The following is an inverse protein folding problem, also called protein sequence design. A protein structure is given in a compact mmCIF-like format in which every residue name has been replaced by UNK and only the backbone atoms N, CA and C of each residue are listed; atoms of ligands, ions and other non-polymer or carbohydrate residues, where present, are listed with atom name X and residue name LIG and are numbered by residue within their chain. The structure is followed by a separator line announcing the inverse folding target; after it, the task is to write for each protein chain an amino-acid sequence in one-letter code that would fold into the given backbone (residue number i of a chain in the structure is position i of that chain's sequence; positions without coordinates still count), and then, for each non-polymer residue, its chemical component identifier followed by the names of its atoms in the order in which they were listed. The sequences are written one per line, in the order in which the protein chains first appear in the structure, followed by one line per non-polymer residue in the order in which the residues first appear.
data_IF_851776016097
#
_entry.id   IF_851776016097
#
_cell.length_a   1.000
_cell.length_b   1.000
_cell.length_c   1.000
_cell.angle_alpha   90.00
_cell.angle_beta   90.00
_cell.angle_gamma   90.00
#
_symmetry.space_group_name_H-M   'P 1'
#
loop_
_entity.id
_entity.type
_entity.pdbx_description
1 polymer ?
#
# COMPACT_ATOMS: atom_id res chain seq x y z
N UNK A 1 -7.87 -25.95 -6.47
CA UNK A 1 -6.95 -25.39 -7.22
C UNK A 1 -6.63 -24.24 -5.90
N UNK A 2 -5.49 -23.59 -5.80
CA UNK A 2 -5.18 -22.88 -5.29
C UNK A 2 -5.16 -21.52 -5.84
N UNK A 3 -5.89 -20.37 -5.37
CA UNK A 3 -5.69 -19.09 -5.36
C UNK A 3 -4.20 -18.19 -5.78
N UNK A 4 -3.81 -17.90 -6.60
CA UNK A 4 -2.56 -17.13 -6.55
C UNK A 4 -2.52 -15.86 -6.46
N UNK A 5 -1.67 -15.41 -5.58
CA UNK A 5 -1.49 -14.06 -5.17
C UNK A 5 -0.49 -13.14 -6.55
N UNK A 6 -0.63 -13.90 -7.57
CA UNK A 6 0.24 -13.51 -8.30
C UNK A 6 -0.90 -12.52 -9.63
N UNK A 7 -0.48 -11.61 -10.25
CA UNK A 7 -1.61 -10.52 -10.57
C UNK A 7 -1.66 -9.30 -10.82
N UNK A 8 -2.89 -8.62 -10.95
CA UNK A 8 -3.11 -7.03 -11.21
C UNK A 8 -3.93 -6.95 -10.03
N UNK A 9 -4.03 -6.14 -8.56
CA UNK A 9 -4.59 -5.84 -8.04
C UNK A 9 -5.26 -4.45 -8.14
N UNK A 10 -6.42 -4.12 -7.81
CA UNK A 10 -7.15 -2.82 -7.62
C UNK A 10 -7.14 -2.31 -5.97
N UNK A 11 -6.91 -0.92 -5.35
CA UNK A 11 -6.70 -0.76 -4.55
C UNK A 11 -8.31 -0.63 -4.09
N UNK A 12 -9.45 -1.10 -2.52
CA UNK A 12 -10.55 -0.54 -2.31
C UNK A 12 -10.31 0.39 -1.26
N UNK A 13 -9.25 -0.17 -0.47
CA UNK A 13 -9.42 0.84 1.06
C UNK A 13 -8.08 0.71 1.52
N UNK A 14 -7.41 1.45 2.01
CA UNK A 14 -6.50 1.68 2.61
C UNK A 14 -6.91 2.66 3.99
N UNK A 15 -6.52 2.07 5.22
CA UNK A 15 -6.48 2.93 6.78
C UNK A 15 -5.25 2.61 7.35
N UNK A 16 -4.72 3.56 8.58
CA UNK A 16 -4.40 3.29 9.71
C UNK A 16 -5.23 3.01 10.71
N UNK A 17 -4.53 2.14 11.43
CA UNK A 17 -5.16 1.54 13.01
C UNK A 17 -4.31 1.55 13.96
N UNK A 18 -4.59 2.87 14.74
CA UNK A 18 -3.69 2.36 16.18
C UNK A 18 -4.26 0.86 16.23
N UNK A 19 -3.08 0.76 17.30
CA UNK A 19 -2.84 -0.87 17.88
C UNK A 19 -4.23 -1.06 19.06
N UNK A 20 -3.67 -0.02 20.23
CA UNK A 20 -4.50 0.19 21.20
C UNK A 20 -5.61 0.39 21.35
N UNK A 21 -6.66 1.02 20.05
CA UNK A 21 -7.50 2.16 20.75
C UNK A 21 -8.28 1.51 19.34
N UNK A 22 -7.64 0.67 18.43
CA UNK A 22 -8.66 0.73 17.22
C UNK A 22 -9.01 1.56 16.14
N UNK A 23 -8.32 3.04 17.14
CA UNK A 23 -8.89 4.35 16.00
C UNK A 23 -8.36 3.94 14.40
N UNK A 24 -9.29 4.31 13.94
CA UNK A 24 -9.00 4.30 12.10
C UNK A 24 -9.07 5.75 11.13
N UNK A 25 -7.45 5.67 10.66
CA UNK A 25 -7.18 7.42 9.78
C UNK A 25 -7.60 6.77 8.24
N UNK A 26 -7.65 7.47 7.47
CA UNK A 26 -7.80 7.24 5.95
C UNK A 26 -7.04 8.46 5.38
N UNK A 27 -5.28 8.03 5.20
CA UNK A 27 -4.51 9.68 4.79
C UNK A 27 -4.83 9.44 3.33
N UNK A 28 -5.38 8.41 2.68
CA UNK A 28 -5.97 9.00 1.45
C UNK A 28 -7.21 9.09 0.97
N UNK A 29 -8.35 9.15 2.05
CA UNK A 29 -9.48 9.66 1.81
C UNK A 29 -10.47 8.41 1.56
N UNK A 30 -11.39 8.00 1.46
CA UNK A 30 -12.41 7.21 1.38
C UNK A 30 -12.44 6.14 0.26
N UNK A 31 -12.02 6.60 -0.66
CA UNK A 31 -11.81 6.18 -1.83
C UNK A 31 -10.58 5.90 -2.58
N UNK A 32 -9.89 5.64 -2.10
CA UNK A 32 -8.34 5.88 -2.70
C UNK A 32 -7.74 5.00 -3.67
N UNK A 33 -7.12 5.34 -4.78
CA UNK A 33 -6.76 4.67 -6.18
C UNK A 33 -5.47 4.16 -5.84
N UNK A 34 -5.35 2.82 -6.54
CA UNK A 34 -3.89 2.32 -6.55
C UNK A 34 -4.07 0.93 -7.05
N UNK A 35 -2.95 0.28 -7.47
CA UNK A 35 -2.89 -0.58 -8.46
C UNK A 35 -1.87 -1.60 -7.25
N UNK A 36 -1.56 -2.64 -7.50
CA UNK A 36 -0.39 -3.73 -7.11
C UNK A 36 -0.49 -4.89 -8.07
N UNK A 37 0.68 -4.76 -8.62
CA UNK A 37 0.96 -5.76 -9.55
C UNK A 37 2.01 -6.80 -8.85
N UNK A 38 1.68 -7.96 -9.25
CA UNK A 38 2.64 -9.07 -8.79
C UNK A 38 2.82 -10.05 -9.71
N UNK A 39 3.78 -9.91 -10.54
CA UNK A 39 4.93 -10.59 -11.85
C UNK A 39 5.07 -12.06 -11.43
N UNK A 40 4.95 -12.84 -11.97
CA UNK A 40 5.45 -14.12 -12.29
C UNK A 40 6.86 -14.19 -12.10
N UNK A 41 7.77 -13.40 -12.82
CA UNK A 41 9.22 -13.03 -12.83
C UNK A 41 9.86 -13.09 -11.15
N UNK A 42 8.60 -12.66 -10.23
CA UNK A 42 9.28 -12.21 -9.03
C UNK A 42 9.69 -10.76 -9.04
N UNK A 43 8.77 -9.86 -9.79
CA UNK A 43 8.88 -8.54 -9.84
C UNK A 43 7.49 -7.90 -9.41
N UNK A 44 7.61 -6.92 -8.30
CA UNK A 44 5.92 -6.15 -8.70
C UNK A 44 6.20 -4.77 -8.13
N UNK A 45 4.98 -4.25 -8.52
CA UNK A 45 5.29 -2.80 -7.88
C UNK A 45 3.76 -2.19 -7.90
N UNK A 46 4.14 -1.59 -6.81
CA UNK A 46 2.60 -1.02 -6.15
C UNK A 46 2.83 0.68 -6.42
N UNK A 47 1.30 1.04 -6.27
CA UNK A 47 1.15 2.65 -6.61
C UNK A 47 -0.08 3.14 -5.92
N UNK A 48 -0.17 3.72 -5.06
CA UNK A 48 -1.32 4.44 -4.42
C UNK A 48 -1.09 6.05 -4.90
N UNK A 49 -2.52 6.44 -4.88
CA UNK A 49 -2.62 8.40 -4.43
C UNK A 49 -3.89 7.94 -4.07
N UNK A 50 -4.40 9.64 -3.59
CA UNK A 50 -5.82 10.00 -2.99
C UNK A 50 -6.83 9.40 -3.83
N UNK A 51 -7.94 9.40 -3.65
CA UNK A 51 -9.00 9.17 -5.14
C UNK A 51 -9.39 10.52 -5.60
N UNK A 52 -9.13 11.74 -4.40
CA UNK A 52 -9.63 12.46 -4.96
C UNK A 52 -8.36 13.84 -5.32
N UNK A 53 -8.37 14.35 -6.64
CA UNK A 53 -7.76 15.23 -7.69
C UNK A 53 -7.68 16.55 -6.22
N UNK A 54 -6.63 17.06 -6.42
CA UNK A 54 -6.52 18.95 -5.51
C UNK A 54 -7.77 19.36 -6.52
N UNK A 55 -8.62 20.17 -5.81
CA UNK A 55 -9.88 20.76 -6.25
C UNK A 55 -9.44 22.61 -6.09
N UNK A 56 -7.79 22.61 -6.38
CA UNK A 56 -7.94 24.22 -6.19
C UNK A 56 -6.01 24.06 -7.00
N UNK A 57 -5.65 24.38 -7.71
CA UNK A 57 -4.68 25.01 -8.34
C UNK A 57 -3.58 26.42 -7.48
N UNK A 58 -3.89 26.86 -6.55
CA UNK A 58 -3.32 27.66 -5.90
C UNK A 58 -2.07 27.17 -5.23
N UNK A 59 -0.98 27.72 -5.08
CA UNK A 59 0.35 27.25 -4.36
C UNK A 59 0.26 27.19 -3.51
N UNK A 60 -0.90 27.58 -2.06
CA UNK A 60 -1.11 27.03 -0.84
C UNK A 60 -1.46 25.64 -0.63
N UNK A 61 -2.61 25.61 -1.56
CA UNK A 61 -3.28 24.02 -1.55
C UNK A 61 -2.04 22.98 -2.18
N UNK A 62 -0.98 23.43 -2.88
CA UNK A 62 -0.22 22.70 -3.67
C UNK A 62 0.76 22.70 -2.61
N UNK A 63 1.12 23.44 -1.80
CA UNK A 63 2.23 23.10 -0.67
C UNK A 63 2.67 21.84 -0.17
N UNK A 64 3.63 21.36 -0.66
CA UNK A 64 4.05 20.05 0.22
C UNK A 64 3.87 19.48 1.50
N UNK A 65 2.83 19.69 1.99
CA UNK A 65 2.73 19.00 3.17
C UNK A 65 2.98 17.19 3.13
N UNK A 66 2.50 16.41 2.33
CA UNK A 66 2.28 14.82 1.98
C UNK A 66 2.73 14.47 0.33
N UNK A 67 3.77 13.83 0.29
CA UNK A 67 3.45 13.39 -1.06
C UNK A 67 2.44 12.43 -0.86
N UNK A 68 1.75 12.80 -2.09
CA UNK A 68 0.75 12.19 -2.32
C UNK A 68 0.38 11.12 -3.38
N UNK A 69 1.51 10.33 -3.89
CA UNK A 69 2.06 9.43 -4.15
C UNK A 69 2.66 8.67 -3.42
N UNK A 70 2.40 6.90 -3.37
CA UNK A 70 3.20 6.37 -2.52
C UNK A 70 3.57 4.87 -3.65
N UNK A 71 4.98 5.08 -4.47
CA UNK A 71 5.20 3.97 -5.34
C UNK A 71 6.13 3.33 -4.86
N UNK A 72 6.59 1.99 -5.13
CA UNK A 72 7.84 1.10 -4.81
C UNK A 72 8.13 0.23 -5.99
N UNK A 73 8.74 -0.48 -6.18
CA UNK A 73 9.04 -1.68 -6.81
C UNK A 73 10.15 -2.02 -6.29
N UNK A 74 10.73 -3.38 -7.04
CA UNK A 74 11.05 -4.60 -6.29
C UNK A 74 11.01 -5.85 -6.90
N UNK A 75 12.12 -6.89 -6.37
CA UNK A 75 11.99 -7.95 -6.37
C UNK A 75 11.17 -8.61 -5.12
N UNK A 76 10.40 -9.32 -5.34
CA UNK A 76 9.05 -9.87 -3.85
C UNK A 76 9.70 -11.39 -3.97
N UNK A 77 9.54 -11.88 -2.75
CA UNK A 77 9.03 -12.57 -2.61
C UNK A 77 8.00 -13.30 -1.53
N UNK A 78 8.07 -14.68 -1.49
CA UNK A 78 6.67 -14.81 -0.28
C UNK A 78 7.54 -15.82 0.83
N UNK A 79 7.24 -15.47 1.91
CA UNK A 79 7.83 -16.25 2.88
C UNK A 79 6.40 -17.03 3.60
N UNK A 80 6.50 -18.03 3.89
CA UNK A 80 5.70 -19.02 4.83
C UNK A 80 5.51 -18.38 6.09
N UNK A 81 4.32 -17.86 6.57
CA UNK A 81 3.13 -18.79 6.21
C UNK A 81 2.52 -17.66 5.79
N UNK A 82 2.32 -16.07 5.62
CA UNK A 82 1.52 -15.16 5.31
C UNK A 82 2.72 -13.95 4.93
N UNK A 83 3.74 -13.94 4.57
CA UNK A 83 4.90 -12.55 4.52
C UNK A 83 4.78 -12.46 2.66
N UNK A 84 4.68 -11.28 2.48
CA UNK A 84 5.29 -10.67 1.26
C UNK A 84 6.20 -9.90 1.45
N UNK A 85 7.40 -9.75 0.83
CA UNK A 85 8.53 -9.63 1.35
C UNK A 85 9.40 -8.67 0.00
N UNK A 86 9.49 -7.51 -0.29
CA UNK A 86 9.67 -6.65 -1.42
C UNK A 86 11.12 -6.59 -1.20
N UNK A 87 12.38 -6.77 -2.17
CA UNK A 87 14.12 -5.77 -2.02
C UNK A 87 13.26 -4.63 -2.68
N UNK A 88 13.26 -3.62 -2.09
CA UNK A 88 12.68 -2.32 -3.01
C UNK A 88 14.23 -1.87 -3.61
N UNK A 89 14.20 -1.36 -4.74
CA UNK A 89 15.17 -0.99 -5.65
C UNK A 89 14.52 0.66 -6.46
N UNK A 90 13.23 0.77 -6.37
CA UNK A 90 12.54 2.10 -6.64
C UNK A 90 11.99 2.32 -6.11
N UNK A 91 11.52 3.52 -5.27
CA UNK A 91 10.61 3.96 -4.75
C UNK A 91 10.32 5.49 -4.67
N UNK A 92 9.19 5.88 -4.50
CA UNK A 92 8.78 7.45 -4.14
C UNK A 92 9.03 8.01 -2.74
N UNK A 93 9.64 7.04 -1.63
CA UNK A 93 9.90 7.42 -0.48
C UNK A 93 11.50 7.16 -0.42
N UNK A 94 12.25 7.79 -0.37
CA UNK A 94 13.86 7.82 -0.22
C UNK A 94 14.34 6.66 0.29
N UNK A 95 14.16 6.62 1.45
CA UNK A 95 14.89 5.76 2.73
C UNK A 95 14.34 4.25 2.22
N UNK A 96 13.17 4.02 1.86
CA UNK A 96 12.97 2.52 1.32
C UNK A 96 13.68 1.88 0.12
N UNK A 97 14.41 2.99 -0.50
CA UNK A 97 15.79 2.38 -1.44
C UNK A 97 16.38 1.03 -0.51
N UNK A 98 16.69 0.45 -1.05
CA UNK A 98 17.66 -1.14 -0.63
C UNK A 98 16.87 -1.48 0.73
N UNK A 99 15.82 -1.09 0.82
CA UNK A 99 15.38 -2.39 2.29
C UNK A 99 14.53 -3.16 1.49
N UNK A 100 13.90 -3.78 2.34
CA UNK A 100 12.84 -4.60 2.37
C UNK A 100 11.99 -4.32 3.43
N UNK A 101 10.82 -3.88 2.07
CA UNK A 101 9.35 -3.71 2.79
C UNK A 101 8.25 -5.01 3.20
N UNK A 102 8.43 -5.27 4.34
CA UNK A 102 7.86 -6.50 4.57
C UNK A 102 5.67 -6.43 4.64
N UNK A 103 5.41 -7.11 4.47
CA UNK A 103 3.49 -7.06 4.29
C UNK A 103 3.27 -8.44 4.95
N UNK A 104 1.95 -8.34 5.76
CA UNK A 104 1.83 -9.93 6.09
C UNK A 104 0.35 -9.76 5.20
N UNK A 105 0.03 -10.93 4.59
CA UNK A 105 -0.90 -10.95 3.65
C UNK A 105 -2.26 -12.16 3.91
N UNK A 106 -3.75 -11.77 3.54
CA UNK A 106 -4.49 -12.70 3.25
C UNK A 106 -4.90 -12.58 2.05
N UNK A 107 -5.30 -13.66 1.71
CA UNK A 107 -5.59 -13.82 0.22
C UNK A 107 -6.77 -14.62 0.40
N UNK A 108 -7.88 -14.05 0.19
CA UNK A 108 -9.45 -14.91 0.19
C UNK A 108 -10.19 -14.53 -0.96
N UNK A 109 -9.16 -15.81 -2.08
CA UNK A 109 -10.30 -15.63 -3.31
C UNK A 109 -9.88 -14.26 -4.32
N UNK A 110 -10.87 -13.86 -4.50
CA UNK A 110 -10.63 -12.52 -5.31
C UNK A 110 -10.31 -11.06 -4.85
N UNK A 111 -9.80 -11.23 -3.08
CA UNK A 111 -9.63 -10.38 -2.60
C UNK A 111 -8.65 -10.61 -1.70
N UNK A 112 -7.20 -9.70 -1.55
CA UNK A 112 -5.72 -9.72 -0.93
C UNK A 112 -6.12 -8.24 0.17
N UNK A 113 -5.84 -8.80 1.21
CA UNK A 113 -5.66 -7.86 2.25
C UNK A 113 -3.86 -7.87 2.58
N UNK A 114 -3.56 -6.16 2.77
CA UNK A 114 -1.69 -6.20 2.90
C UNK A 114 -2.04 -5.86 4.12
N UNK A 115 -1.00 -6.02 5.29
CA UNK A 115 -0.55 -5.73 6.16
C UNK A 115 0.41 -5.01 6.84
N UNK A 116 0.63 -3.54 7.01
CA UNK A 116 1.89 -3.05 7.51
C UNK A 116 2.54 -3.93 8.85
N UNK A 117 3.60 -3.60 8.95
CA UNK A 117 4.22 -3.79 10.44
C UNK A 117 3.82 -3.12 11.36
N UNK A 118 3.33 -3.29 12.74
CA UNK A 118 3.42 -2.07 13.37
C UNK A 118 4.30 -1.07 13.74
N UNK A 119 4.12 0.18 13.18
CA UNK A 119 5.50 1.08 13.15
C UNK A 119 4.88 2.62 13.77
N UNK A 120 5.39 3.52 14.15
CA UNK A 120 5.27 4.66 14.70
C UNK A 120 4.68 5.78 13.88
N UNK A 121 3.58 6.09 14.15
CA UNK A 121 3.23 7.75 14.02
C UNK A 121 2.95 8.21 14.34
N UNK A 122 3.39 9.83 14.42
CA UNK A 122 4.22 10.78 15.16
C UNK A 122 2.30 11.44 15.01
N UNK A 123 2.36 12.53 16.42
CA UNK A 123 1.23 13.21 16.24
C UNK A 123 1.62 14.48 17.18
N UNK A 124 0.70 15.55 16.35
CA UNK A 124 1.05 17.00 16.84
C UNK A 124 0.84 17.09 18.18
N UNK A 125 1.69 18.00 19.28
CA UNK A 125 1.26 17.80 20.51
C UNK A 125 1.19 16.58 21.55
N UNK A 126 1.56 15.69 21.16
CA UNK A 126 1.36 14.16 21.79
C UNK A 126 2.16 13.11 21.66
N UNK A 127 2.65 12.03 21.95
CA UNK A 127 3.37 11.09 22.03
C UNK A 127 2.97 10.28 20.60
N UNK A 128 4.19 9.32 19.80
CA UNK A 128 3.21 8.91 19.00
C UNK A 128 2.66 7.93 19.07
N UNK A 129 1.53 7.30 18.39
CA UNK A 129 1.24 6.16 18.56
C UNK A 129 1.66 5.34 17.81
N UNK A 130 1.19 4.01 18.54
CA UNK A 130 1.92 2.56 17.49
C UNK A 130 0.24 2.00 16.13
N UNK A 131 0.79 2.27 14.48
CA UNK A 131 -0.22 1.35 14.00
C UNK A 131 0.16 0.69 13.06
N UNK A 132 -1.06 0.16 12.92
CA UNK A 132 -1.01 -0.49 11.23
C UNK A 132 -1.61 0.05 9.77
N UNK A 133 -0.66 -0.29 9.11
CA UNK A 133 -1.22 0.04 7.63
C UNK A 133 -2.21 -1.27 7.13
N UNK A 134 -3.65 -0.67 6.78
CA UNK A 134 -4.40 -1.78 6.13
C UNK A 134 -4.58 -1.90 5.01
N UNK A 135 -4.44 -2.49 3.60
CA UNK A 135 -4.82 -2.34 2.40
C UNK A 135 -5.36 -3.28 1.99
N UNK A 136 -6.45 -3.29 1.39
CA UNK A 136 -7.35 -4.52 0.74
C UNK A 136 -7.92 -4.31 -0.34
N UNK A 137 -7.34 -4.88 -1.56
CA UNK A 137 -7.47 -5.09 -2.52
C UNK A 137 -8.44 -5.73 -3.51
N UNK A 138 -8.68 -5.55 -4.34
CA UNK A 138 -9.90 -6.46 -5.70
C UNK A 138 -8.76 -6.86 -6.63
N UNK A 139 -8.84 -8.49 -7.25
CA UNK A 139 -8.36 -8.48 -8.24
C UNK A 139 -8.62 -8.20 -9.81
N UNK A 140 -8.11 -7.15 -10.08
CA UNK A 140 -8.41 -7.57 -11.82
C UNK A 140 -9.00 -8.04 -12.75
N UNK A 141 -9.97 -8.21 -13.30
CA UNK A 141 -10.73 -8.65 -14.40
C UNK A 141 -9.38 -8.74 -15.71
N UNK A 142 -8.78 -9.86 -15.91
CA UNK A 142 -7.92 -10.05 -17.19
C UNK A 142 -8.35 -9.72 -18.54
N UNK A 143 -7.91 -8.33 -19.19
CA UNK A 143 -8.67 -8.09 -20.29
C UNK A 143 -7.58 -8.35 -21.05
N UNK A 144 -7.26 -8.98 -22.55
CA UNK A 144 -5.96 -9.24 -23.12
C UNK A 144 -5.53 -8.30 -23.72
N UNK A 145 -4.59 -8.27 -24.42
CA UNK A 145 -3.67 -6.96 -25.05
C UNK A 145 -3.48 -8.02 -26.10
N UNK A 146 -4.35 -7.38 -27.30
CA UNK A 146 -3.72 -8.48 -28.13
C UNK A 146 -2.94 -8.16 -29.20
#
# INVERSE_FOLDING_TARGET
MESSILGAWKLRSFYMEVVDTKERSEPFGSAPRGSVILHPDGRMAALLTPGEAPTSNNEADQAPAVPKLIAYSGRFRLEPPDRLVTAVDVASVPHWFGTDQTRTYILDGDNLHLFTPPGPMPRPGADPVTVIGVLSWTREAATPVE
#
